data_IF_111968037248
#
_entry.id   IF_111968037248
#
_cell.length_a   1.000
_cell.length_b   1.000
_cell.length_c   1.000
_cell.angle_alpha   90.00
_cell.angle_beta   90.00
_cell.angle_gamma   90.00
#
_symmetry.space_group_name_H-M   'P 1'
#
loop_
_entity.id
_entity.type
_entity.pdbx_description
1 polymer ?
#
# COMPACT_ATOMS: atom_id res chain seq x y z
N UNK A 1 24.30 9.00 20.27
CA UNK A 1 24.83 7.89 20.95
C UNK A 1 23.45 6.70 20.40
N UNK A 2 23.45 6.21 18.91
CA UNK A 2 22.41 5.66 18.17
C UNK A 2 21.92 4.99 18.97
N UNK A 3 20.70 4.58 19.36
CA UNK A 3 19.79 3.57 20.17
C UNK A 3 19.23 2.19 19.23
N UNK A 4 19.66 1.07 20.34
CA UNK A 4 19.09 -0.09 19.42
C UNK A 4 17.89 -0.41 18.28
N UNK A 5 16.90 0.58 18.79
CA UNK A 5 15.91 0.97 18.12
C UNK A 5 15.71 1.16 16.43
N UNK A 6 17.20 2.26 16.35
CA UNK A 6 17.35 2.98 15.72
C UNK A 6 17.74 2.60 14.23
N UNK A 7 18.91 1.65 15.16
CA UNK A 7 20.04 -0.12 13.93
C UNK A 7 18.82 -0.46 13.60
N UNK A 8 17.85 -0.94 13.96
CA UNK A 8 17.05 -1.73 13.60
C UNK A 8 15.94 -1.02 12.58
N UNK A 9 15.33 -0.52 12.76
CA UNK A 9 14.52 0.65 12.11
C UNK A 9 15.74 0.53 10.64
N UNK A 10 17.13 1.30 10.69
CA UNK A 10 17.69 1.17 9.14
C UNK A 10 17.87 0.20 8.65
N UNK A 11 17.97 -1.10 9.15
CA UNK A 11 18.01 -2.38 8.80
C UNK A 11 16.78 -2.57 8.19
N UNK A 12 15.80 -2.51 8.75
CA UNK A 12 14.68 -2.69 8.43
C UNK A 12 14.43 -1.56 7.18
N UNK A 13 14.93 -0.72 6.71
CA UNK A 13 14.34 0.08 5.50
C UNK A 13 15.11 -0.30 4.38
N UNK A 14 16.59 -0.53 5.02
CA UNK A 14 17.45 -1.18 3.63
C UNK A 14 16.82 -2.67 3.10
N UNK A 15 16.26 -3.37 3.88
CA UNK A 15 15.52 -4.54 3.68
C UNK A 15 14.78 -4.39 2.48
N UNK A 16 13.98 -3.21 2.64
CA UNK A 16 12.67 -2.65 1.84
C UNK A 16 12.61 -2.21 0.47
N UNK A 17 14.17 -1.60 0.46
CA UNK A 17 15.21 -0.85 -0.66
C UNK A 17 15.49 -1.61 -1.50
N UNK A 18 16.08 -2.81 -0.53
CA UNK A 18 16.62 -3.58 -1.70
C UNK A 18 15.57 -5.07 -2.07
N UNK A 19 14.80 -4.90 -1.33
CA UNK A 19 12.98 -5.48 -2.10
C UNK A 19 12.64 -4.84 -3.33
N UNK A 20 12.63 -3.33 -3.56
CA UNK A 20 12.01 -2.64 -3.95
C UNK A 20 13.22 -2.40 -5.53
N UNK A 21 14.36 -2.33 -5.14
CA UNK A 21 15.34 -2.67 -6.17
C UNK A 21 15.02 -4.38 -7.27
N UNK A 22 15.23 -5.20 -6.48
CA UNK A 22 15.19 -6.64 -7.00
C UNK A 22 13.74 -7.12 -7.66
N UNK A 23 12.72 -6.20 -7.13
CA UNK A 23 11.05 -6.07 -7.83
C UNK A 23 11.16 -5.25 -8.79
N UNK A 24 11.72 -4.60 -9.15
CA UNK A 24 11.74 -3.72 -10.33
C UNK A 24 12.46 -3.47 -11.25
N UNK A 25 12.05 -2.96 -12.64
CA UNK A 25 12.82 -3.42 -13.71
C UNK A 25 12.59 -4.56 -14.75
N UNK A 26 13.30 -5.00 -15.76
CA UNK A 26 13.48 -6.05 -16.63
C UNK A 26 13.64 -7.38 -16.19
N UNK A 27 14.73 -7.05 -15.21
CA UNK A 27 15.96 -7.88 -14.73
C UNK A 27 14.96 -8.39 -13.26
N UNK A 28 13.81 -8.49 -12.79
CA UNK A 28 13.05 -8.76 -11.67
C UNK A 28 13.49 -9.77 -11.14
N UNK A 29 14.04 -10.00 -9.95
CA UNK A 29 14.00 -11.16 -9.16
C UNK A 29 12.78 -11.93 -8.67
N UNK A 30 12.54 -11.03 -7.92
CA UNK A 30 11.12 -10.84 -7.02
C UNK A 30 10.05 -10.69 -7.87
N UNK A 31 8.63 -10.95 -7.45
CA UNK A 31 7.34 -10.58 -7.66
C UNK A 31 6.61 -9.67 -6.77
N UNK A 32 6.89 -8.61 -6.68
CA UNK A 32 6.78 -8.01 -5.53
C UNK A 32 4.73 -8.07 -5.65
N UNK A 33 4.53 -6.61 -6.64
CA UNK A 33 2.99 -6.98 -7.39
C UNK A 33 2.36 -7.48 -8.59
N UNK A 34 2.27 -8.53 -8.71
CA UNK A 34 1.88 -9.21 -9.78
C UNK A 34 1.07 -8.60 -10.70
N UNK A 35 -0.34 -8.04 -10.25
CA UNK A 35 -0.99 -7.10 -11.08
C UNK A 35 -1.65 -5.90 -10.12
N UNK A 36 -2.48 -5.15 -10.25
CA UNK A 36 -3.29 -4.29 -9.57
C UNK A 36 -4.01 -5.04 -8.76
N UNK A 37 -5.05 -6.03 -9.18
CA UNK A 37 -5.36 -6.77 -8.58
C UNK A 37 -4.66 -7.32 -6.43
N UNK A 38 -3.41 -7.97 -6.84
CA UNK A 38 -2.47 -7.99 -5.81
C UNK A 38 -2.51 -6.90 -5.18
N UNK A 39 -1.82 -5.53 -5.99
CA UNK A 39 -1.72 -4.44 -5.31
C UNK A 39 -2.80 -4.23 -4.60
N UNK A 40 -4.25 -4.06 -5.04
CA UNK A 40 -5.60 -3.84 -3.92
C UNK A 40 -5.42 -4.70 -3.17
N UNK A 41 -5.46 -5.96 -3.19
CA UNK A 41 -5.49 -6.69 -1.93
C UNK A 41 -4.41 -6.47 -0.84
N UNK A 42 -3.47 -6.29 -0.87
CA UNK A 42 -2.28 -5.86 -0.29
C UNK A 42 -3.04 -4.21 0.43
N UNK A 43 -3.28 -3.34 -0.11
CA UNK A 43 -4.02 -2.43 0.13
C UNK A 43 -5.17 -2.76 1.25
N UNK A 44 -6.16 -4.09 1.00
CA UNK A 44 -6.75 -3.56 1.73
C UNK A 44 -6.66 -4.10 3.14
N UNK A 45 -5.48 -5.04 3.47
CA UNK A 45 -5.05 -5.33 4.57
C UNK A 45 -5.27 -4.27 5.97
N UNK A 46 -4.35 -3.10 5.58
CA UNK A 46 -4.71 -1.59 6.93
C UNK A 46 -5.87 -1.16 6.47
N UNK A 47 -6.52 -0.92 4.86
CA UNK A 47 -7.80 -0.72 5.14
C UNK A 47 -8.76 -1.33 6.10
N UNK A 48 -8.79 -2.62 5.62
CA UNK A 48 -10.23 -3.44 6.35
C UNK A 48 -9.54 -3.38 8.16
N UNK A 49 -8.00 -3.31 8.66
CA UNK A 49 -8.13 -3.45 9.83
C UNK A 49 -8.95 -1.95 10.51
N UNK A 50 -8.84 -0.72 9.78
CA UNK A 50 -8.94 0.65 10.11
C UNK A 50 -10.73 0.96 9.99
N UNK A 51 -10.85 0.27 8.87
CA UNK A 51 -12.80 0.60 8.51
C UNK A 51 -13.21 -0.28 9.94
N UNK A 52 -12.80 -2.25 10.18
CA UNK A 52 -13.53 -2.67 11.30
C UNK A 52 -13.16 -1.27 12.54
N UNK A 53 -12.35 -1.28 13.20
CA UNK A 53 -11.76 -0.73 14.31
C UNK A 53 -13.14 0.63 14.04
N UNK A 54 -12.99 1.50 13.48
CA UNK A 54 -13.68 2.63 12.70
C UNK A 54 -15.15 2.38 13.71
N UNK A 55 -15.44 1.45 12.57
CA UNK A 55 -17.02 1.24 12.83
C UNK A 55 -17.13 0.37 14.20
N UNK A 56 -17.02 -0.37 14.62
CA UNK A 56 -17.26 -1.15 15.72
C UNK A 56 -16.71 -0.04 16.63
N UNK A 57 -15.79 0.56 16.84
CA UNK A 57 -16.10 2.41 17.41
C UNK A 57 -17.08 3.11 17.46
N UNK A 58 -17.49 3.10 16.66
CA UNK A 58 -18.65 4.50 16.43
C UNK A 58 -19.81 3.45 17.02
N UNK A 59 -19.95 2.32 17.21
CA UNK A 59 -20.85 1.85 17.49
C UNK A 59 -20.94 1.60 19.43
N UNK A 60 -19.76 2.07 19.60
CA UNK A 60 -19.15 2.04 21.30
C UNK A 60 -19.20 0.35 21.60
N UNK A 61 -18.78 -0.23 21.09
CA UNK A 61 -18.17 -1.38 21.04
C UNK A 61 -16.53 -1.11 21.66
N UNK A 62 -16.40 -2.34 22.79
CA UNK A 62 -14.82 -2.09 23.49
C UNK A 62 -14.10 -1.88 22.54
N UNK A 63 -12.99 -1.24 23.31
CA UNK A 63 -11.52 -0.62 21.96
C UNK A 63 -10.78 -2.23 22.26
N UNK A 64 -10.93 -2.90 22.67
CA UNK A 64 -9.86 -4.20 22.74
C UNK A 64 -10.61 -5.04 21.75
N UNK A 65 -12.29 -5.66 21.91
CA UNK A 65 -12.69 -6.43 21.21
C UNK A 65 -12.79 -5.65 19.60
N UNK A 66 -12.87 -4.15 19.38
CA UNK A 66 -12.22 -3.97 17.87
C UNK A 66 -11.24 -4.09 17.72
N UNK A 67 -10.45 -3.84 17.78
CA UNK A 67 -8.61 -4.24 17.83
C UNK A 67 -8.87 -5.64 17.18
N UNK A 68 -9.00 -6.38 18.30
CA UNK A 68 -8.85 -7.96 17.65
C UNK A 68 -9.27 -8.57 16.56
N UNK A 69 -10.80 -7.79 16.89
CA UNK A 69 -11.40 -7.91 15.28
C UNK A 69 -10.86 -7.15 13.98
N UNK A 70 -10.77 -6.36 13.86
CA UNK A 70 -9.36 -5.58 12.67
C UNK A 70 -8.66 -6.54 12.27
N UNK A 71 -7.77 -6.82 13.85
CA UNK A 71 -6.47 -7.49 13.32
C UNK A 71 -6.81 -8.69 12.59
N UNK A 72 -8.12 -9.62 13.21
CA UNK A 72 -8.72 -11.12 12.57
C UNK A 72 -9.12 -10.92 11.19
N UNK A 73 -9.75 -10.22 10.91
CA UNK A 73 -10.17 -9.47 9.30
C UNK A 73 -8.71 -9.63 8.36
N UNK A 74 -8.02 -9.18 8.58
CA UNK A 74 -6.63 -8.16 8.48
C UNK A 74 -5.50 -9.43 8.33
N UNK A 75 -5.65 -10.57 8.92
CA UNK A 75 -4.95 -11.58 8.95
C UNK A 75 -5.54 -12.59 7.60
N UNK A 76 -6.66 -12.50 7.70
CA UNK A 76 -7.68 -14.02 6.90
C UNK A 76 -6.79 -12.90 5.56
N UNK A 77 -6.75 -11.77 5.40
CA UNK A 77 -6.62 -11.20 4.13
C UNK A 77 -5.25 -11.41 3.47
N UNK A 78 -3.99 -11.14 4.92
CA UNK A 78 -2.72 -11.45 4.99
C UNK A 78 -2.24 -12.56 4.39
N UNK A 79 -2.75 -13.84 5.21
CA UNK A 79 -2.70 -15.30 4.80
C UNK A 79 -3.20 -15.66 3.44
N UNK A 80 -4.22 -14.96 2.53
CA UNK A 80 -4.59 -15.15 1.27
C UNK A 80 -3.00 -14.59 0.28
N UNK A 81 -3.01 -13.41 0.89
CA UNK A 81 -2.34 -12.58 -0.15
C UNK A 81 -0.43 -13.24 -0.04
N UNK A 82 -0.31 -13.91 1.40
CA UNK A 82 0.97 -14.55 1.37
C UNK A 82 0.91 -16.01 0.61
N UNK A 83 -0.23 -16.51 0.54
CA UNK A 83 -0.41 -17.93 -0.50
C UNK A 83 -0.20 -17.30 -1.88
N UNK A 84 -0.99 -15.88 -2.66
CA UNK A 84 -0.64 -15.88 -3.61
C UNK A 84 0.94 -15.56 -4.17
N UNK A 85 1.37 -14.72 -3.34
CA UNK A 85 2.66 -13.88 -2.94
C UNK A 85 3.41 -14.96 -3.51
N UNK A 86 3.94 -16.02 -2.88
CA UNK A 86 4.48 -17.47 -2.66
C UNK A 86 4.36 -18.28 -4.08
N UNK A 87 2.96 -18.39 -4.38
CA UNK A 87 2.73 -19.02 -6.06
C UNK A 87 3.65 -18.00 -7.00
N UNK A 88 3.35 -16.75 -6.79
CA UNK A 88 3.84 -15.86 -7.80
C UNK A 88 5.54 -15.54 -7.78
N UNK A 89 6.05 -15.95 -6.85
CA UNK A 89 7.22 -16.18 -6.51
C UNK A 89 7.94 -17.64 -7.00
N UNK A 90 7.49 -18.48 -7.30
CA UNK A 90 7.73 -19.50 -7.38
C UNK A 90 7.67 -20.80 -6.36
N UNK A 91 7.12 -20.88 -5.52
CA UNK A 91 7.43 -21.57 -4.46
C UNK A 91 8.45 -21.05 -3.71
N UNK A 92 9.11 -20.13 -3.79
CA UNK A 92 10.11 -19.90 -3.19
C UNK A 92 10.30 -18.98 -1.88
N UNK A 93 10.35 -19.63 0.11
CA UNK A 93 10.23 -19.09 0.57
C UNK A 93 10.68 -17.91 0.61
N UNK A 94 12.28 -17.19 0.30
CA UNK A 94 12.98 -16.30 0.58
C UNK A 94 12.62 -15.05 -0.17
N UNK A 95 12.34 -14.82 -1.50
CA UNK A 95 12.02 -14.50 -2.48
C UNK A 95 10.30 -13.65 -1.82
N UNK A 96 9.42 -14.86 -1.46
CA UNK A 96 8.27 -14.48 -0.88
C UNK A 96 8.43 -13.80 0.14
N UNK A 97 9.10 -13.85 1.06
CA UNK A 97 9.45 -13.17 2.48
C UNK A 97 9.94 -11.69 2.41
N UNK A 98 10.83 -12.03 1.33
CA UNK A 98 11.63 -10.06 0.81
C UNK A 98 10.16 -9.73 0.09
N UNK A 99 9.70 -10.21 -0.27
CA UNK A 99 8.10 -9.16 -1.34
C UNK A 99 7.46 -8.74 -0.16
N UNK A 100 6.77 -9.66 0.49
CA UNK A 100 5.66 -9.26 2.27
C UNK A 100 6.22 -7.99 2.67
N UNK A 101 7.63 -7.97 2.95
CA UNK A 101 8.77 -7.02 3.62
C UNK A 101 8.48 -6.05 2.91
N UNK A 102 8.25 -6.08 1.35
CA UNK A 102 8.27 -5.03 0.61
C UNK A 102 6.85 -4.59 0.48
N UNK A 103 5.94 -5.01 0.22
CA UNK A 103 5.02 -4.44 -0.20
C UNK A 103 3.81 -4.08 0.83
N UNK A 104 3.94 -5.01 2.02
CA UNK A 104 3.69 -4.38 3.32
C UNK A 104 3.73 -3.20 3.86
N UNK A 105 5.11 -2.86 4.15
CA UNK A 105 5.02 -1.60 4.90
C UNK A 105 4.99 -0.18 3.56
N UNK A 106 5.12 -0.47 2.28
CA UNK A 106 4.77 0.64 1.33
C UNK A 106 3.16 0.54 1.33
N UNK A 107 2.42 -0.26 1.43
CA UNK A 107 1.12 -0.45 1.68
C UNK A 107 0.10 0.28 3.09
N UNK A 108 1.19 0.41 4.29
CA UNK A 108 1.09 1.00 5.44
C UNK A 108 1.49 2.41 5.23
N UNK A 109 2.29 2.77 4.93
CA UNK A 109 3.48 3.98 4.48
C UNK A 109 1.71 4.79 3.63
N UNK A 110 1.70 4.12 2.68
CA UNK A 110 0.27 4.60 1.61
C UNK A 110 -0.65 5.08 2.17
N UNK A 111 -1.26 3.84 2.84
CA UNK A 111 -2.58 4.23 3.42
C UNK A 111 -2.68 5.52 4.58
N UNK A 112 -1.69 5.24 5.49
CA UNK A 112 -1.49 6.00 6.24
C UNK A 112 -1.46 7.73 5.53
N UNK A 113 -0.52 7.70 4.93
CA UNK A 113 -0.36 9.17 4.20
C UNK A 113 -1.42 9.80 3.49
N UNK A 114 -2.43 8.73 2.88
CA UNK A 114 -3.88 9.27 1.94
C UNK A 114 -4.75 9.46 3.56
N UNK A 115 -5.25 9.31 4.43
CA UNK A 115 -6.13 8.85 5.58
C UNK A 115 -4.89 10.48 6.03
N UNK A 116 -3.58 11.30 6.28
CA UNK A 116 -3.22 11.97 6.79
C UNK A 116 -3.37 13.02 5.59
N UNK A 117 -3.53 13.01 4.27
CA UNK A 117 -3.98 14.33 3.50
C UNK A 117 -5.49 14.05 3.53
N UNK A 118 -6.55 12.93 4.32
CA UNK A 118 -7.85 13.59 3.88
C UNK A 118 -8.42 14.46 5.16
N UNK A 119 -8.16 13.48 6.21
CA UNK A 119 -7.85 14.08 7.85
C UNK A 119 -6.41 14.51 8.48
N UNK A 120 -5.85 15.57 7.85
CA UNK A 120 -4.67 15.68 8.55
C UNK A 120 -4.96 16.21 10.08
N UNK A 121 -4.33 15.87 10.85
CA UNK A 121 -3.90 16.25 12.14
C UNK A 121 -3.71 17.29 12.61
N UNK A 122 -3.78 18.28 13.51
CA UNK A 122 -3.20 19.35 14.35
C UNK A 122 -4.58 20.49 13.60
N UNK A 123 -3.85 21.73 14.20
CA UNK A 123 -4.84 23.09 13.50
C UNK A 123 -4.22 24.26 12.81
N UNK A 124 -4.74 24.70 11.79
CA UNK A 124 -4.37 25.99 11.67
C UNK A 124 -2.94 25.75 10.58
N UNK A 125 -2.13 25.95 10.87
CA UNK A 125 -0.94 26.00 9.77
C UNK A 125 -0.28 24.51 9.87
N UNK A 126 -0.34 24.16 11.36
CA UNK A 126 -0.21 22.83 11.12
C UNK A 126 -0.39 21.88 10.46
N UNK A 127 -1.89 21.95 10.36
CA UNK A 127 -3.03 21.01 9.40
C UNK A 127 -2.59 21.06 8.15
N UNK A 128 -1.97 22.22 7.60
CA UNK A 128 -1.78 22.75 6.69
C UNK A 128 -0.42 22.29 6.05
N UNK A 129 0.76 21.71 6.72
CA UNK A 129 1.92 21.16 6.81
C UNK A 129 2.03 19.76 6.89
N UNK A 130 1.16 19.25 7.77
CA UNK A 130 0.98 17.53 7.61
C UNK A 130 0.28 17.22 6.49
N UNK A 131 -0.47 17.96 5.74
CA UNK A 131 -1.11 17.60 4.68
C UNK A 131 0.11 17.64 3.67
N UNK A 132 0.96 18.81 3.37
CA UNK A 132 2.04 18.85 2.74
C UNK A 132 2.64 17.91 2.29
N UNK A 133 3.42 17.26 3.79
CA UNK A 133 4.09 16.30 4.11
C UNK A 133 3.82 15.01 3.60
N UNK A 134 2.46 14.59 4.15
CA UNK A 134 1.55 13.44 3.43
C UNK A 134 1.69 13.48 1.84
N UNK A 135 1.25 14.64 0.89
CA UNK A 135 1.10 14.55 0.12
C UNK A 135 2.59 14.42 -0.85
N UNK A 136 3.70 15.28 -0.36
CA UNK A 136 5.15 14.46 -0.93
C UNK A 136 5.43 13.12 -0.64
N UNK A 137 4.93 12.28 0.37
CA UNK A 137 5.43 10.96 0.50
C UNK A 137 4.59 10.38 -0.78
N UNK A 138 3.00 10.85 -0.56
CA UNK A 138 2.25 10.40 -1.73
C UNK A 138 3.18 9.87 -3.34
N UNK A 139 3.24 11.33 -3.62
CA UNK A 139 3.40 11.86 -4.86
C UNK A 139 5.00 11.14 -5.08
N UNK A 140 5.83 10.56 -3.95
CA UNK A 140 7.53 9.54 -4.58
C UNK A 140 6.93 8.41 -4.13
N UNK A 141 5.96 7.87 -3.56
CA UNK A 141 6.14 6.43 -3.33
C UNK A 141 4.59 6.00 -4.25
N UNK A 142 4.09 6.98 -4.51
CA UNK A 142 3.07 6.37 -6.11
C UNK A 142 3.54 6.04 -7.28
N UNK A 143 4.65 6.38 -7.82
CA UNK A 143 5.24 5.86 -8.68
C UNK A 143 6.45 4.36 -8.30
N UNK A 144 7.23 4.53 -7.14
CA UNK A 144 7.47 3.81 -6.73
C UNK A 144 6.88 2.14 -6.77
N UNK A 145 5.79 2.31 -6.34
CA UNK A 145 4.79 1.36 -5.73
C UNK A 145 4.46 0.67 -7.82
N UNK A 146 3.88 2.22 -8.03
CA UNK A 146 3.65 2.12 -9.89
C UNK A 146 4.32 1.01 -10.39
N UNK A 147 5.78 1.38 -10.19
CA UNK A 147 6.79 0.18 -10.93
C UNK A 147 7.09 -0.93 -10.54
N UNK A 148 6.62 -1.24 -9.37
CA UNK A 148 6.49 -2.87 -8.75
C UNK A 148 5.32 -3.33 -9.15
N UNK A 149 4.30 -2.58 -9.66
CA UNK A 149 3.74 -4.03 -10.19
C UNK A 149 3.94 -4.66 -11.52
N UNK A 150 3.52 -6.11 -11.94
CA UNK A 150 4.31 -7.06 -12.84
C UNK A 150 3.37 -6.26 -14.27
N UNK A 151 1.83 -6.60 -13.84
CA UNK A 151 1.39 -6.69 -14.88
C UNK A 151 0.11 -5.28 -14.65
N UNK A 152 -0.08 -4.33 -15.38
CA UNK A 152 -1.23 -3.23 -15.42
C UNK A 152 -2.45 -3.52 -15.84
N UNK A 153 -2.80 -4.70 -14.95
CA UNK A 153 -3.97 -4.99 -15.91
C UNK A 153 -4.43 -5.36 -14.14
N UNK A 154 -6.26 -5.69 -14.04
CA UNK A 154 -6.94 -5.48 -12.55
C UNK A 154 -8.54 -5.58 -13.23
N UNK A 155 -9.04 -6.60 -12.28
CA UNK A 155 -10.36 -7.10 -12.43
C UNK A 155 -11.50 -6.09 -11.93
N UNK A 156 -10.71 -6.06 -10.29
CA UNK A 156 -11.63 -5.53 -9.44
C UNK A 156 -11.12 -3.89 -8.97
N UNK A 157 -9.66 -4.08 -9.22
CA UNK A 157 -8.85 -2.96 -8.54
C UNK A 157 -7.73 -2.30 -9.68
N UNK A 158 -8.25 -1.36 -10.47
CA UNK A 158 -7.26 -0.80 -11.68
C UNK A 158 -7.81 0.45 -11.71
N UNK A 159 -6.63 1.24 -11.36
CA UNK A 159 -6.27 2.97 -11.19
C UNK A 159 -6.25 3.53 -12.62
N UNK A 160 -6.04 2.84 -13.70
CA UNK A 160 -5.45 3.13 -15.12
C UNK A 160 -7.25 3.56 -15.44
N UNK A 161 -8.14 1.97 -15.11
CA UNK A 161 -9.48 2.35 -16.05
C UNK A 161 -10.10 3.61 -15.57
N UNK A 162 -10.10 3.84 -14.05
CA UNK A 162 -10.29 5.32 -13.67
C UNK A 162 -10.13 6.67 -14.36
N UNK A 163 -8.83 6.71 -14.58
CA UNK A 163 -8.35 7.68 -15.23
C UNK A 163 -8.92 7.76 -16.72
N UNK A 164 -8.87 6.55 -17.36
CA UNK A 164 -8.94 6.29 -18.68
C UNK A 164 -10.11 6.73 -19.14
N UNK A 165 -11.93 6.66 -18.06
CA UNK A 165 -12.74 6.93 -17.95
C UNK A 165 -13.23 8.53 -18.34
N UNK A 166 -12.17 9.53 -17.63
CA UNK A 166 -12.60 10.59 -17.53
C UNK A 166 -12.00 11.42 -18.79
N UNK A 167 -11.42 10.97 -20.24
CA UNK A 167 -11.20 11.60 -21.43
C UNK A 167 -12.59 11.81 -22.26
N UNK A 168 -13.27 12.90 -21.53
CA UNK A 168 -14.60 12.79 -22.14
C UNK A 168 -14.30 14.04 -22.83
N UNK A 169 -13.71 13.74 -23.78
CA UNK A 169 -13.67 15.22 -25.10
C UNK A 169 -12.63 14.76 -26.40
N UNK A 170 -12.72 13.56 -26.56
CA UNK A 170 -12.76 12.96 -28.15
C UNK A 170 -13.43 13.71 -29.55
N UNK A 171 -14.56 14.01 -28.88
CA UNK A 171 -15.72 14.35 -29.87
C UNK A 171 -15.00 16.25 -30.05
N UNK A 172 -14.07 16.74 -29.70
CA UNK A 172 -14.00 18.62 -29.94
C UNK A 172 -12.82 18.72 -30.67
N UNK A 173 -11.69 17.32 -31.28
CA UNK A 173 -11.02 17.83 -32.01
C UNK A 173 -10.93 17.30 -33.06
N UNK A 174 -12.13 16.70 -33.75
CA UNK A 174 -12.22 16.39 -34.94
C UNK A 174 -13.16 17.13 -35.97
N UNK A 175 -12.88 18.54 -35.78
CA UNK A 175 -13.75 19.60 -36.17
C UNK A 175 -12.22 20.86 -35.83
N UNK A 176 -11.01 20.87 -35.93
CA UNK A 176 -10.28 21.62 -35.98
C UNK A 176 -9.24 21.32 -36.52
#
# INVERSE_FOLDING_TARGET
MVQLYEILLILFLAVVVLGIFKGCGDNRSIVVFRDYDDLGLTFLIPVSFFLVVYVLSALKVDQVVSFFSGAAISIIIFIKLARDTYIDNGNNVSKTALSLITKIPLSVIWIFNLIQVLNPSGKGAQRSKNRGEALVVLTLLTPIIGMLVVEKNGSYFNPKSWIAGRRVGRSVRDNL
#
